data_IF_164748982802
#
_entry.id   IF_164748982802
#
_cell.length_a   1.000
_cell.length_b   1.000
_cell.length_c   1.000
_cell.angle_alpha   90.00
_cell.angle_beta   90.00
_cell.angle_gamma   90.00
#
_symmetry.space_group_name_H-M   'P 1'
#
loop_
_entity.id
_entity.type
_entity.pdbx_description
1 polymer ?
#
# COMPACT_ATOMS: atom_id res chain seq x y z
N UNK A 1 26.44 25.81 22.32
CA UNK A 1 25.98 24.34 23.22
C UNK A 1 25.39 23.81 21.87
N UNK A 2 25.74 23.60 20.88
CA UNK A 2 25.76 22.91 19.67
C UNK A 2 26.39 21.72 18.89
N UNK A 3 26.40 20.81 19.89
CA UNK A 3 27.43 19.61 19.47
C UNK A 3 26.59 18.54 20.30
N UNK A 4 25.54 17.88 20.13
CA UNK A 4 24.56 17.34 20.85
C UNK A 4 23.87 16.26 20.14
N UNK A 5 23.73 16.58 18.34
CA UNK A 5 22.89 15.99 17.47
C UNK A 5 23.63 15.55 16.54
N UNK A 6 24.24 14.51 16.65
CA UNK A 6 25.03 14.00 15.67
C UNK A 6 25.34 12.29 15.48
N UNK A 7 24.61 11.96 16.26
CA UNK A 7 25.10 10.18 16.51
C UNK A 7 23.82 9.18 16.34
N UNK A 8 22.45 10.24 16.51
CA UNK A 8 21.18 9.12 16.33
C UNK A 8 20.73 8.59 14.19
N UNK A 9 22.23 9.45 13.86
CA UNK A 9 22.07 9.27 12.15
C UNK A 9 22.54 8.15 11.69
N UNK A 10 23.45 7.39 12.38
CA UNK A 10 24.78 6.26 12.21
C UNK A 10 23.78 4.78 11.79
N UNK A 11 23.06 4.60 13.10
CA UNK A 11 22.29 3.31 13.40
C UNK A 11 21.33 3.46 12.48
N UNK A 12 20.68 3.90 12.05
CA UNK A 12 19.41 3.72 10.66
C UNK A 12 20.16 3.52 9.25
N UNK A 13 21.76 4.25 9.02
CA UNK A 13 22.18 3.44 8.08
C UNK A 13 22.48 2.07 8.10
N UNK A 14 23.42 1.65 8.86
CA UNK A 14 23.72 0.34 9.10
C UNK A 14 22.25 -0.69 8.99
N UNK A 15 21.38 -0.65 9.76
CA UNK A 15 20.22 -1.74 9.53
C UNK A 15 19.96 -1.68 8.08
N UNK A 16 19.41 -0.17 7.10
CA UNK A 16 19.35 -0.36 6.29
C UNK A 16 20.49 -1.04 5.12
N UNK A 17 21.84 -1.71 5.33
CA UNK A 17 23.07 -1.56 4.68
C UNK A 17 22.73 -3.46 4.90
N UNK A 18 22.61 -3.78 6.09
CA UNK A 18 22.00 -5.37 6.36
C UNK A 18 21.46 -5.87 5.97
N UNK A 19 19.89 -5.02 5.60
CA UNK A 19 18.58 -5.47 4.87
C UNK A 19 18.99 -5.70 3.49
N UNK A 20 20.22 -4.99 2.79
CA UNK A 20 20.46 -4.98 1.51
C UNK A 20 21.46 -6.07 1.40
N UNK A 21 21.98 -6.46 2.16
CA UNK A 21 22.97 -7.66 2.30
C UNK A 21 22.84 -9.23 2.32
N UNK A 22 21.78 -9.10 2.50
CA UNK A 22 21.21 -10.65 2.88
C UNK A 22 20.35 -10.97 1.64
N UNK A 23 20.27 -10.77 0.63
CA UNK A 23 19.60 -11.10 -0.33
C UNK A 23 20.34 -11.79 -1.77
N UNK A 24 21.44 -12.31 -1.19
CA UNK A 24 22.60 -13.09 -2.57
C UNK A 24 22.97 -14.03 -1.50
N UNK A 25 22.86 -15.33 -1.46
CA UNK A 25 22.90 -16.67 -1.62
C UNK A 25 22.18 -17.54 -1.90
N UNK A 26 20.97 -17.83 -2.65
CA UNK A 26 21.04 -18.93 -3.54
C UNK A 26 19.69 -19.36 -4.31
N UNK A 27 20.01 -19.61 -5.38
CA UNK A 27 18.83 -19.47 -6.64
C UNK A 27 19.00 -19.48 -7.63
N UNK A 28 20.19 -19.70 -8.42
CA UNK A 28 20.47 -19.68 -10.14
C UNK A 28 19.16 -19.50 -10.65
N UNK A 29 18.88 -18.89 -12.09
CA UNK A 29 18.91 -19.05 -13.34
C UNK A 29 17.11 -18.91 -13.83
N UNK A 30 17.03 -17.57 -14.59
CA UNK A 30 16.01 -17.42 -15.41
C UNK A 30 16.01 -15.83 -15.73
N UNK A 31 16.80 -15.64 -17.12
CA UNK A 31 16.60 -14.25 -17.43
C UNK A 31 14.75 -13.77 -18.14
N UNK A 32 14.70 -12.56 -18.28
CA UNK A 32 14.15 -11.87 -19.31
C UNK A 32 12.49 -11.70 -18.47
N UNK A 33 12.64 -10.08 -18.69
CA UNK A 33 11.25 -8.84 -18.23
C UNK A 33 10.47 -9.48 -18.41
N UNK A 34 9.53 -9.95 -17.09
CA UNK A 34 8.43 -10.64 -17.16
C UNK A 34 7.22 -9.57 -16.71
N UNK A 35 6.50 -8.87 -16.73
CA UNK A 35 5.54 -8.59 -15.80
C UNK A 35 5.12 -9.25 -14.94
N UNK A 36 5.37 -9.30 -13.63
CA UNK A 36 4.77 -10.03 -12.42
C UNK A 36 3.67 -10.07 -12.48
N UNK A 37 2.95 -10.57 -12.88
CA UNK A 37 1.94 -11.33 -12.82
C UNK A 37 1.61 -11.83 -11.29
N UNK A 38 0.88 -11.17 -10.46
CA UNK A 38 0.80 -11.50 -9.06
C UNK A 38 -0.10 -13.00 -9.39
N UNK A 39 0.87 -14.10 -8.70
CA UNK A 39 0.05 -15.44 -8.83
C UNK A 39 -1.53 -15.45 -8.07
N UNK A 40 -2.63 -15.79 -8.74
CA UNK A 40 -3.71 -15.95 -8.86
C UNK A 40 -3.99 -15.40 -7.13
N UNK A 41 -4.49 -14.40 -7.36
CA UNK A 41 -4.99 -13.96 -5.95
C UNK A 41 -6.46 -14.32 -5.28
N UNK A 42 -6.36 -14.77 -4.84
CA UNK A 42 -7.38 -15.79 -3.91
C UNK A 42 -8.86 -15.28 -4.07
N UNK A 43 -9.70 -15.07 -5.08
CA UNK A 43 -10.95 -14.59 -5.62
C UNK A 43 -11.54 -14.62 -3.74
N UNK A 44 -12.07 -13.52 -3.71
CA UNK A 44 -12.73 -12.83 -2.25
C UNK A 44 -12.01 -12.61 -0.76
N UNK A 45 -10.62 -12.58 -1.13
CA UNK A 45 -10.44 -11.51 0.36
C UNK A 45 -11.04 -10.38 0.39
N UNK A 46 -12.14 -9.96 1.55
CA UNK A 46 -13.28 -8.75 1.79
C UNK A 46 -11.74 -7.73 1.85
N UNK A 47 -11.96 -6.53 1.20
CA UNK A 47 -11.19 -5.06 1.33
C UNK A 47 -11.34 -4.82 2.87
N UNK A 48 -10.22 -4.31 3.75
CA UNK A 48 -10.11 -4.00 4.38
C UNK A 48 -9.35 -2.51 4.29
N UNK A 49 -9.88 -1.39 4.93
CA UNK A 49 -8.84 -0.13 5.67
C UNK A 49 -8.31 -0.04 6.18
N UNK A 50 -7.06 -0.12 6.35
CA UNK A 50 -6.07 -0.08 6.71
C UNK A 50 -5.61 1.37 7.46
N UNK A 51 -5.70 2.60 6.86
CA UNK A 51 -5.34 4.16 7.31
C UNK A 51 -5.47 4.87 6.11
N UNK A 52 -5.76 6.12 6.70
CA UNK A 52 -6.07 7.44 5.80
C UNK A 52 -5.48 8.20 6.35
N UNK A 53 -4.54 8.94 5.34
CA UNK A 53 -2.78 9.60 6.00
C UNK A 53 -2.98 10.79 5.30
N UNK A 54 -2.40 12.25 5.28
CA UNK A 54 -1.90 13.03 5.13
C UNK A 54 -3.43 14.21 5.04
N UNK A 55 -3.44 15.43 4.49
CA UNK A 55 -4.00 16.55 4.90
C UNK A 55 -4.34 17.05 3.53
N UNK A 56 -5.76 17.70 3.74
CA UNK A 56 -6.24 18.57 2.05
C UNK A 56 -6.37 17.79 0.99
N UNK A 57 -5.55 18.62 -0.26
CA UNK A 57 -5.52 18.01 -1.26
C UNK A 57 -4.75 16.74 -1.86
N UNK A 58 -3.75 16.52 -0.72
CA UNK A 58 -2.86 15.30 -0.67
C UNK A 58 -3.22 14.31 0.65
N UNK A 59 -4.32 13.96 0.01
CA UNK A 59 -5.00 12.61 1.38
C UNK A 59 -5.06 11.36 0.43
N UNK A 60 -4.79 10.11 0.90
CA UNK A 60 -4.05 9.12 0.78
C UNK A 60 -5.09 8.07 1.52
N UNK A 61 -5.26 6.61 0.98
CA UNK A 61 -5.59 5.48 1.64
C UNK A 61 -5.29 4.14 1.24
N UNK A 62 -4.90 3.48 2.41
CA UNK A 62 -4.24 2.22 2.00
C UNK A 62 -5.42 1.24 2.27
N UNK A 63 -5.21 0.24 1.78
CA UNK A 63 -6.47 -0.67 1.39
C UNK A 63 -5.67 -2.16 0.62
N UNK A 64 -6.22 -2.86 1.92
CA UNK A 64 -5.87 -4.30 1.90
C UNK A 64 -6.64 -5.30 1.33
N UNK A 65 -6.77 -6.25 0.83
CA UNK A 65 -7.63 -7.41 -0.51
C UNK A 65 -5.98 -8.74 -0.24
N UNK A 66 -6.54 -9.21 0.54
CA UNK A 66 -5.43 -10.65 0.57
C UNK A 66 -4.27 -10.07 1.13
N UNK A 67 -3.60 -10.60 0.47
CA UNK A 67 -1.46 -10.33 0.51
C UNK A 67 -1.63 -8.91 -0.29
N UNK A 68 -2.43 -8.34 -1.25
CA UNK A 68 -2.30 -7.23 -1.94
C UNK A 68 -2.81 -6.09 -0.75
N UNK A 69 -1.63 -5.03 -0.74
CA UNK A 69 -1.80 -3.67 -0.70
C UNK A 69 -2.09 -2.20 -1.78
N UNK A 70 -3.08 -1.64 -1.76
CA UNK A 70 -3.81 -0.65 -2.79
C UNK A 70 -3.19 0.94 -1.74
N UNK A 71 -2.72 1.61 -2.58
CA UNK A 71 -2.71 2.90 -1.77
C UNK A 71 -3.26 3.77 -3.30
N UNK A 72 -4.43 4.87 -2.86
CA UNK A 72 -5.42 4.99 -3.68
C UNK A 72 -5.20 6.47 -3.07
N UNK A 73 -4.62 7.91 -3.72
CA UNK A 73 -4.74 8.76 -3.63
C UNK A 73 -6.36 9.98 -3.87
N UNK A 74 -6.51 10.81 -3.15
CA UNK A 74 -7.79 11.57 -3.39
C UNK A 74 -7.64 12.34 -5.25
N UNK A 75 -8.52 12.11 -5.91
CA UNK A 75 -8.57 12.53 -7.17
C UNK A 75 -8.03 11.91 -7.95
N UNK A 76 -7.61 10.57 -7.72
CA UNK A 76 -7.08 9.46 -9.03
C UNK A 76 -8.09 8.21 -8.72
N UNK A 77 -8.44 7.90 -9.82
CA UNK A 77 -9.57 6.66 -9.98
C UNK A 77 -8.75 5.37 -9.39
N UNK A 78 -7.39 5.45 -10.06
CA UNK A 78 -6.55 3.94 -10.03
C UNK A 78 -5.59 4.15 -8.80
N UNK A 79 -5.64 2.72 -7.77
CA UNK A 79 -4.31 3.17 -7.10
C UNK A 79 -2.91 3.24 -7.74
N UNK A 80 -2.11 4.03 -6.73
CA UNK A 80 -0.75 4.94 -7.47
C UNK A 80 0.14 2.94 -7.51
N UNK A 81 0.80 3.40 -8.75
CA UNK A 81 1.99 2.08 -9.54
C UNK A 81 0.93 1.22 -10.25
N UNK A 82 -0.51 1.24 -10.45
CA UNK A 82 -1.63 0.24 -10.82
C UNK A 82 -2.15 0.68 -12.23
N UNK A 83 -1.63 -0.37 -13.20
CA UNK A 83 -2.30 -0.17 -14.63
C UNK A 83 -3.82 -0.49 -14.49
N UNK A 84 -4.67 0.15 -15.22
CA UNK A 84 -6.18 0.28 -15.20
C UNK A 84 -6.40 -1.29 -16.02
N UNK A 85 -7.38 -2.08 -15.36
CA UNK A 85 -7.14 -3.78 -15.55
C UNK A 85 -8.90 -4.43 -15.31
N UNK A 86 -9.65 -5.33 -15.58
CA UNK A 86 -10.52 -5.71 -15.17
C UNK A 86 -10.21 -6.69 -13.40
N UNK A 87 -11.13 -5.50 -13.13
CA UNK A 87 -11.17 -6.54 -11.92
C UNK A 87 -10.46 -5.99 -10.47
N UNK A 88 -9.68 -4.44 -11.24
CA UNK A 88 -9.00 -3.95 -9.98
C UNK A 88 -9.89 -2.88 -9.18
N UNK A 89 -9.99 -2.59 -8.18
CA UNK A 89 -10.64 -1.17 -7.30
C UNK A 89 -10.06 0.16 -7.79
N UNK A 90 -11.46 0.72 -8.15
CA UNK A 90 -11.60 2.42 -8.76
C UNK A 90 -12.27 3.05 -7.36
N UNK A 91 -11.15 3.70 -7.20
CA UNK A 91 -11.56 4.98 -6.18
C UNK A 91 -12.79 5.91 -6.88
N UNK A 92 -13.61 6.16 -5.50
CA UNK A 92 -14.89 6.65 -6.29
C UNK A 92 -15.14 8.13 -5.69
N UNK A 93 -14.78 8.11 -3.85
CA UNK A 93 -14.56 8.77 -2.94
C UNK A 93 -13.74 8.69 -1.87
N UNK A 94 -12.98 9.90 -1.54
CA UNK A 94 -12.06 9.54 0.29
C UNK A 94 -12.39 10.90 0.60
N UNK A 95 -13.53 10.42 1.70
CA UNK A 95 -13.67 11.54 2.49
C UNK A 95 -13.64 10.97 3.97
N UNK A 96 -13.54 12.13 4.94
CA UNK A 96 -13.61 11.97 6.55
C UNK A 96 -12.68 10.70 7.23
N UNK A 97 -13.09 10.05 7.72
CA UNK A 97 -12.64 8.22 7.79
C UNK A 97 -13.33 7.31 7.34
N UNK A 98 -13.70 7.64 5.86
CA UNK A 98 -13.81 6.51 4.90
C UNK A 98 -13.37 6.68 3.36
N UNK A 99 -13.39 5.40 2.39
CA UNK A 99 -13.47 5.16 1.29
C UNK A 99 -14.57 4.71 0.40
N UNK A 100 -15.07 5.15 -0.54
CA UNK A 100 -16.05 4.53 -1.30
C UNK A 100 -15.03 3.91 -2.65
N UNK A 101 -14.96 2.33 -2.81
CA UNK A 101 -14.36 1.52 -4.10
C UNK A 101 -15.37 1.05 -4.77
N UNK A 102 -15.48 1.00 -6.03
CA UNK A 102 -16.03 0.70 -6.94
C UNK A 102 -15.05 -0.56 -7.50
N UNK A 103 -16.01 -2.31 -7.53
CA UNK A 103 -14.86 -2.97 -8.43
C UNK A 103 -16.08 -4.17 -8.80
N UNK A 104 -16.02 -4.18 -10.58
CA UNK A 104 -16.93 -4.90 -11.63
C UNK A 104 -18.55 -4.21 -11.15
N UNK A 105 -18.06 -2.91 -11.15
CA UNK A 105 -19.71 -2.37 -10.89
C UNK A 105 -20.34 -2.22 -9.14
N UNK A 106 -19.84 -2.98 -8.20
CA UNK A 106 -20.21 -3.25 -6.96
C UNK A 106 -19.49 -1.94 -6.04
N UNK A 107 -20.05 -1.23 -5.44
CA UNK A 107 -19.42 -0.20 -4.74
C UNK A 107 -19.47 -0.88 -3.23
N UNK A 108 -18.24 -0.20 -2.52
CA UNK A 108 -17.96 -0.98 -1.65
C UNK A 108 -17.41 0.14 -0.28
N UNK A 109 -17.99 0.62 0.71
CA UNK A 109 -17.47 1.52 1.60
C UNK A 109 -16.89 0.94 2.57
N UNK A 110 -15.81 1.65 2.78
CA UNK A 110 -14.60 0.77 4.26
C UNK A 110 -14.69 2.53 4.63
N UNK A 111 -14.28 2.04 5.97
CA UNK A 111 -14.23 3.27 7.32
C UNK A 111 -13.47 2.44 8.58
N UNK A 112 -12.06 3.53 8.50
CA UNK A 112 -11.29 3.08 9.89
C UNK A 112 -12.87 2.92 11.30
N UNK A 113 -12.45 1.79 11.77
CA UNK A 113 -13.15 1.31 12.70
C UNK A 113 -12.59 2.63 13.78
N UNK A 114 -13.07 3.44 14.00
CA UNK A 114 -13.02 3.81 15.67
C UNK A 114 -12.44 2.94 16.62
N UNK A 115 -11.05 3.69 17.12
CA UNK A 115 -10.32 2.45 17.93
C UNK A 115 -11.04 2.02 19.61
N UNK A 116 -12.03 1.88 19.61
CA UNK A 116 -12.85 1.57 20.65
C UNK A 116 -12.57 0.00 20.83
N UNK A 117 -11.92 -0.25 22.02
CA UNK A 117 -11.71 -1.60 22.62
C UNK A 117 -12.18 -2.86 22.17
N UNK A 118 -11.91 -4.07 21.57
CA UNK A 118 -12.71 -5.27 21.66
C UNK A 118 -11.70 -5.60 22.70
#
# INVERSE_FOLDING_TARGET
MRELMRLDGELALDAARRRRGEGTAAGRLGAVGKAVVPAMVSADAAPRLIGIYGVGKRLFAEVRSGEQAFLFVRGNSLPLGHVAGDGLYRLKELAGSCIRLERKGNETLLCLSRGGRQ
#
